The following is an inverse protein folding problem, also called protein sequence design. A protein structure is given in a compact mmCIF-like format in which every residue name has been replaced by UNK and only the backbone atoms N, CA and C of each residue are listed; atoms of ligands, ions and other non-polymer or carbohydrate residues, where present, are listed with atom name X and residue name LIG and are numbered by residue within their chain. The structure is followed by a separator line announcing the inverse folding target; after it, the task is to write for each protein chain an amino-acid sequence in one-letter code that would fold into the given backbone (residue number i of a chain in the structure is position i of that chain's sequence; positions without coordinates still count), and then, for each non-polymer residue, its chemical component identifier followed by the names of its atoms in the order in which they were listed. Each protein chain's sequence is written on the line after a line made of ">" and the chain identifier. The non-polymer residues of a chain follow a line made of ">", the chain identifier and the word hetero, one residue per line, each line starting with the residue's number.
data_IF_111292481442
#
_entry.id   IF_111292481442
#
_cell.length_a   1.000
_cell.length_b   1.000
_cell.length_c   1.000
_cell.angle_alpha   90.00
_cell.angle_beta   90.00
_cell.angle_gamma   90.00
#
_symmetry.space_group_name_H-M   'P 1'
#
loop_
_entity.id
_entity.type
_entity.pdbx_description
1 polymer ?
#
# COMPACT_ATOMS: atom_id res chain seq x y z
N UNK A 1 16.77 -2.18 -3.10
CA UNK A 1 16.02 -3.14 -3.62
C UNK A 1 15.55 -3.74 -4.66
N UNK A 2 16.09 -4.71 -5.47
CA UNK A 2 16.10 -4.53 -6.90
C UNK A 2 15.29 -6.15 -7.63
N UNK A 3 14.66 -6.33 -8.72
CA UNK A 3 14.49 -7.62 -9.29
C UNK A 3 15.11 -8.24 -9.36
N UNK A 4 15.11 -9.46 -9.43
CA UNK A 4 16.51 -10.40 -10.19
C UNK A 4 15.79 -12.23 -10.25
N UNK A 5 16.39 -12.87 -10.13
CA UNK A 5 16.31 -14.64 -10.16
C UNK A 5 16.33 -15.30 -8.61
N UNK A 6 15.75 -16.31 -8.21
CA UNK A 6 15.69 -17.46 -7.73
C UNK A 6 15.91 -18.50 -8.34
N UNK A 7 17.25 -19.31 -7.76
CA UNK A 7 17.26 -20.58 -8.77
C UNK A 7 16.94 -21.82 -7.52
N UNK A 8 16.68 -22.55 -7.82
CA UNK A 8 15.84 -23.87 -7.27
C UNK A 8 16.94 -24.89 -8.10
N UNK A 9 18.28 -25.74 -7.40
CA UNK A 9 18.91 -26.52 -7.49
C UNK A 9 17.98 -28.36 -7.84
N UNK A 10 16.83 -27.92 -6.63
CA UNK A 10 15.88 -29.21 -7.26
C UNK A 10 14.52 -29.15 -6.67
N UNK A 11 13.60 -29.63 -7.02
CA UNK A 11 11.75 -29.61 -6.25
C UNK A 11 12.60 -29.19 -4.86
N UNK A 12 11.83 -28.36 -4.12
CA UNK A 12 11.29 -28.05 -3.10
C UNK A 12 10.29 -27.16 -2.68
N UNK A 13 10.32 -26.74 -1.60
CA UNK A 13 9.49 -25.61 -0.59
C UNK A 13 9.94 -24.18 -0.32
N UNK A 14 9.67 -23.23 -0.07
CA UNK A 14 10.36 -21.88 0.08
C UNK A 14 8.85 -21.00 0.73
N UNK A 15 9.83 -20.33 2.01
CA UNK A 15 8.68 -19.29 2.74
C UNK A 15 8.74 -18.34 2.38
N UNK A 16 7.62 -17.14 1.89
CA UNK A 16 7.76 -16.66 0.84
C UNK A 16 7.10 -15.35 1.58
N UNK A 17 7.80 -13.76 1.38
CA UNK A 17 7.37 -12.72 1.99
C UNK A 17 7.50 -11.51 0.96
N UNK A 18 6.11 -11.05 0.67
CA UNK A 18 5.82 -10.13 -0.14
C UNK A 18 5.21 -9.27 0.17
N UNK A 19 6.44 -7.67 -0.25
CA UNK A 19 5.52 -6.39 0.12
C UNK A 19 5.55 -6.02 -1.29
N UNK A 20 3.76 -5.16 -1.53
CA UNK A 20 3.69 -4.39 -2.88
C UNK A 20 4.48 -2.86 -2.65
N UNK A 21 4.95 -1.92 -4.16
CA UNK A 21 4.69 -0.89 -3.62
C UNK A 21 3.77 0.36 -2.85
N UNK A 22 4.27 0.75 -1.72
CA UNK A 22 3.37 1.87 -1.34
C UNK A 22 2.81 2.78 -2.22
N UNK A 23 1.77 3.45 -2.33
CA UNK A 23 1.06 4.48 -2.77
C UNK A 23 1.51 6.24 -2.01
N UNK A 24 1.23 7.11 -3.30
CA UNK A 24 1.97 8.08 -2.68
C UNK A 24 0.55 8.69 -1.99
N UNK A 25 1.14 9.79 -1.11
CA UNK A 25 -0.12 10.98 -0.45
C UNK A 25 -0.30 11.62 -1.49
N UNK A 26 -2.20 11.85 -1.32
CA UNK A 26 -2.52 13.66 -2.06
C UNK A 26 -2.17 15.02 -1.98
N UNK A 27 -2.11 15.53 -3.06
CA UNK A 27 -1.60 17.24 -2.57
C UNK A 27 -2.37 17.85 -2.07
N UNK A 28 -2.10 19.03 -1.46
CA UNK A 28 -2.53 19.91 -0.52
C UNK A 28 -3.14 19.06 0.86
N UNK A 29 -4.53 19.43 0.79
CA UNK A 29 -5.07 18.77 2.16
C UNK A 29 -5.57 17.22 1.92
N UNK A 30 -4.72 16.67 1.37
CA UNK A 30 -4.90 15.10 0.73
C UNK A 30 -4.86 14.19 1.54
N UNK A 31 -5.08 13.14 1.49
CA UNK A 31 -4.97 11.46 2.24
C UNK A 31 -3.55 10.98 2.23
N UNK A 32 -3.59 10.32 3.44
CA UNK A 32 -2.31 10.04 3.30
C UNK A 32 -2.58 8.11 2.04
N UNK A 33 -1.11 8.04 1.69
CA UNK A 33 -0.99 6.96 0.59
C UNK A 33 -1.38 5.19 1.61
N UNK A 34 -1.73 4.82 0.44
CA UNK A 34 -1.74 3.07 1.41
C UNK A 34 -0.70 2.53 1.11
N UNK A 35 -0.06 1.80 2.34
CA UNK A 35 0.73 0.66 2.25
C UNK A 35 0.38 -0.30 1.30
N UNK A 36 1.58 -0.92 0.13
CA UNK A 36 1.33 -2.02 -0.53
C UNK A 36 0.94 -2.92 0.32
N UNK A 37 0.58 -4.34 -0.64
CA UNK A 37 0.20 -5.08 -0.01
C UNK A 37 0.50 -6.26 0.68
N UNK A 38 0.41 -7.18 1.27
CA UNK A 38 1.30 -8.07 2.10
C UNK A 38 0.54 -9.63 1.69
N UNK A 39 1.80 -10.30 1.61
CA UNK A 39 1.48 -11.53 1.01
C UNK A 39 2.61 -12.81 1.80
N UNK A 40 2.01 -13.86 2.55
CA UNK A 40 3.02 -14.88 3.67
C UNK A 40 2.43 -15.94 3.01
N UNK A 41 3.59 -16.64 2.48
CA UNK A 41 3.10 -17.98 2.24
C UNK A 41 3.89 -19.10 2.91
N UNK A 42 3.99 -19.81 3.53
CA UNK A 42 4.68 -21.08 4.17
C UNK A 42 4.34 -21.94 3.40
N UNK A 43 5.80 -22.82 3.20
CA UNK A 43 5.82 -24.15 2.47
C UNK A 43 5.41 -24.16 0.97
N UNK A 44 5.63 -22.85 0.33
CA UNK A 44 5.73 -23.07 -0.87
C UNK A 44 6.22 -23.98 -1.87
N UNK A 45 5.40 -24.71 -2.59
CA UNK A 45 5.86 -25.72 -3.73
C UNK A 45 6.41 -24.88 -4.71
N UNK A 46 8.06 -25.33 -4.71
CA UNK A 46 8.73 -24.55 -6.25
C UNK A 46 9.19 -25.73 -6.91
N UNK A 47 9.34 -26.00 -8.02
CA UNK A 47 9.76 -26.49 -8.74
C UNK A 47 11.68 -26.62 -9.17
N UNK A 48 12.47 -27.53 -9.34
CA UNK A 48 13.64 -26.94 -9.88
C UNK A 48 13.97 -25.91 -10.88
N UNK A 49 14.92 -25.10 -11.32
CA UNK A 49 14.42 -24.04 -12.25
C UNK A 49 14.57 -22.49 -11.47
N UNK A 50 15.04 -22.15 -12.95
CA UNK A 50 15.17 -20.40 -12.18
C UNK A 50 13.52 -19.77 -12.36
N UNK A 51 13.10 -19.15 -11.48
CA UNK A 51 12.29 -18.47 -11.20
C UNK A 51 12.61 -16.80 -11.27
N UNK A 52 11.69 -15.63 -11.49
CA UNK A 52 11.56 -14.45 -11.24
C UNK A 52 11.18 -13.74 -9.91
N UNK A 53 11.61 -13.39 -9.83
CA UNK A 53 11.36 -11.86 -8.76
C UNK A 53 11.64 -10.53 -9.06
N UNK A 54 10.31 -10.06 -8.76
CA UNK A 54 9.85 -8.59 -9.19
C UNK A 54 9.57 -7.83 -7.86
N UNK A 55 10.27 -7.15 -7.64
CA UNK A 55 10.87 -6.36 -6.28
C UNK A 55 9.61 -5.11 -7.19
N UNK A 56 8.74 -4.37 -6.30
CA UNK A 56 7.58 -3.45 -6.66
C UNK A 56 8.12 -2.21 -6.26
N UNK A 57 8.07 -1.12 -7.12
CA UNK A 57 8.91 0.33 -6.45
C UNK A 57 7.28 0.75 -5.77
N UNK A 58 8.28 1.79 -4.98
CA UNK A 58 6.72 3.05 -4.38
C UNK A 58 6.48 3.99 -5.78
N UNK A 59 5.28 4.78 -5.29
CA UNK A 59 5.20 5.74 -5.96
C UNK A 59 5.95 6.68 -6.27
N UNK A 60 5.72 7.49 -7.06
CA UNK A 60 6.56 8.90 -7.17
C UNK A 60 6.10 10.06 -6.14
N UNK A 61 7.27 10.77 -5.68
CA UNK A 61 6.40 11.22 -4.83
C UNK A 61 6.14 12.58 -5.78
N UNK A 62 5.16 13.73 -5.53
CA UNK A 62 4.45 14.46 -5.98
C UNK A 62 4.91 15.86 -5.60
N UNK A 63 5.59 16.91 -5.77
CA UNK A 63 6.01 17.64 -5.12
C UNK A 63 5.08 18.70 -6.75
N UNK A 64 4.59 19.80 -5.28
CA UNK A 64 3.62 21.21 -5.61
C UNK A 64 2.30 21.20 -5.74
N UNK A 65 1.37 22.43 -5.63
CA UNK A 65 0.40 22.65 -5.79
C UNK A 65 0.01 22.43 -7.04
N UNK A 66 -0.31 21.20 -7.36
CA UNK A 66 -1.06 20.68 -8.95
C UNK A 66 -2.47 20.96 -8.65
N UNK A 67 -3.07 22.30 -8.02
CA UNK A 67 -4.66 22.83 -9.14
C UNK A 67 -4.77 21.49 -10.21
N UNK A 68 -5.35 20.24 -10.15
CA UNK A 68 -5.55 19.83 -11.29
C UNK A 68 -4.96 19.06 -12.29
N UNK A 69 -3.69 18.38 -11.30
CA UNK A 69 -3.42 17.06 -12.25
C UNK A 69 -3.56 15.94 -11.13
N UNK A 70 -4.70 15.49 -12.02
CA UNK A 70 -5.35 14.36 -11.58
C UNK A 70 -4.55 12.87 -11.51
N UNK A 71 -3.75 12.40 -10.70
CA UNK A 71 -2.22 11.59 -11.21
C UNK A 71 -3.09 10.89 -9.66
N UNK A 72 -3.90 9.96 -9.66
CA UNK A 72 -3.13 8.23 -8.57
C UNK A 72 -2.33 7.90 -8.97
N UNK A 73 -0.56 7.95 -8.35
CA UNK A 73 0.36 7.70 -8.58
C UNK A 73 0.42 6.31 -7.75
N UNK A 74 0.45 5.13 -7.91
CA UNK A 74 0.27 4.36 -7.57
C UNK A 74 2.15 3.47 -7.38
N UNK A 75 2.11 2.96 -6.30
CA UNK A 75 3.64 1.73 -6.55
C UNK A 75 3.35 0.94 -7.81
N UNK A 76 4.04 -0.71 -7.75
CA UNK A 76 3.81 -1.27 -8.74
C UNK A 76 4.06 -2.63 -7.82
N UNK A 77 3.51 -3.90 -8.40
CA UNK A 77 3.36 -4.96 -7.58
C UNK A 77 4.87 -6.15 -7.42
N UNK A 78 4.72 -6.46 -6.06
CA UNK A 78 5.95 -7.29 -6.13
C UNK A 78 5.09 -8.57 -6.57
N UNK A 79 5.92 -9.55 -7.45
CA UNK A 79 5.60 -10.77 -7.46
C UNK A 79 7.00 -11.82 -7.52
N UNK A 80 6.19 -13.32 -7.01
CA UNK A 80 7.78 -13.98 -6.92
C UNK A 80 6.36 -15.68 -7.01
N UNK A 81 7.12 -16.50 -7.56
CA UNK A 81 6.15 -18.05 -7.35
C UNK A 81 4.58 -18.03 -7.77
N UNK A 82 4.32 -16.84 -8.60
CA UNK A 82 2.62 -16.89 -8.75
C UNK A 82 2.10 -16.34 -7.94
N UNK A 83 2.46 -15.49 -7.03
CA UNK A 83 2.04 -14.64 -6.10
C UNK A 83 2.05 -13.36 -6.58
N UNK A 84 1.33 -12.54 -6.09
CA UNK A 84 1.40 -11.04 -6.22
C UNK A 84 1.26 -9.87 -4.90
N UNK A 85 1.55 -9.65 -4.63
CA UNK A 85 1.39 -8.57 -3.52
C UNK A 85 0.94 -7.21 -4.54
N UNK A 86 0.15 -6.68 -4.24
CA UNK A 86 -0.49 -5.65 -5.10
C UNK A 86 0.06 -4.29 -4.13
N UNK A 87 0.38 -3.52 -5.15
CA UNK A 87 0.93 -1.77 -5.03
C UNK A 87 -0.18 -1.18 -3.67
N UNK A 88 0.27 -0.46 -3.05
CA UNK A 88 -0.70 0.47 -2.12
C UNK A 88 -1.60 1.79 -3.10
N UNK A 89 -3.12 2.09 -2.40
CA UNK A 89 -3.37 3.05 -3.38
C UNK A 89 -3.12 4.35 -3.15
N UNK A 90 -3.56 4.97 -3.80
CA UNK A 90 -2.81 6.52 -3.58
C UNK A 90 -3.80 7.06 -2.78
N UNK A 91 -3.38 8.63 -1.90
CA UNK A 91 -4.32 9.09 -1.47
C UNK A 91 -5.10 10.30 -2.58
N UNK A 92 -6.39 10.70 -1.83
CA UNK A 92 -7.26 11.49 -2.14
C UNK A 92 -6.27 12.56 -2.43
N UNK A 93 -6.99 13.88 -2.80
CA UNK A 93 -6.21 14.99 -3.26
C UNK A 93 -7.50 16.19 -2.81
N UNK A 94 -7.26 17.26 -2.93
CA UNK A 94 -7.78 18.48 -2.74
C UNK A 94 -9.06 18.92 -3.51
N UNK A 95 -8.29 18.76 -4.62
CA UNK A 95 -8.97 19.56 -5.73
C UNK A 95 -9.14 18.48 -7.00
N UNK A 96 -10.07 18.65 -8.01
CA UNK A 96 -10.01 17.97 -9.05
C UNK A 96 -11.03 16.67 -8.86
N UNK A 97 -11.08 15.23 -9.48
CA UNK A 97 -12.32 14.79 -9.99
C UNK A 97 -11.62 13.28 -8.80
N UNK A 98 -10.50 13.04 -8.12
CA UNK A 98 -9.53 12.47 -7.57
C UNK A 98 -9.69 12.39 -6.16
N UNK A 99 -10.45 12.97 -5.48
CA UNK A 99 -10.93 13.17 -3.84
C UNK A 99 -10.45 11.69 -3.13
N UNK A 100 -11.77 10.92 -3.57
CA UNK A 100 -11.71 9.70 -2.47
C UNK A 100 -9.72 8.97 -2.77
N UNK A 101 -9.95 8.25 -1.92
CA UNK A 101 -8.33 7.34 -1.36
C UNK A 101 -8.54 6.33 -2.91
N UNK A 102 -7.52 6.00 -3.34
CA UNK A 102 -7.59 4.78 -4.58
C UNK A 102 -7.44 3.78 -3.29
N UNK A 103 -8.07 2.37 -4.22
CA UNK A 103 -8.11 1.14 -4.07
C UNK A 103 -6.51 0.22 -4.27
N UNK A 104 -5.60 -0.71 -3.30
CA UNK A 104 -4.65 -0.57 -3.42
C UNK A 104 -4.49 -2.10 -2.97
N UNK A 105 -3.47 -2.73 -2.27
CA UNK A 105 -2.62 -3.38 -1.63
C UNK A 105 -3.64 -3.66 0.01
N UNK A 106 -3.28 -1.75 0.44
CA UNK A 106 -4.05 -1.24 1.34
C UNK A 106 -4.37 -0.20 1.02
N UNK A 107 -5.79 0.76 0.70
CA UNK A 107 -6.02 1.78 0.62
C UNK A 107 -5.64 3.02 1.11
N UNK A 108 -5.64 4.14 0.10
CA UNK A 108 -4.98 5.32 0.23
C UNK A 108 -6.32 6.24 1.11
N UNK A 109 -6.41 6.82 1.67
CA UNK A 109 -6.70 7.54 2.77
C UNK A 109 -7.38 8.87 1.88
N UNK A 110 -8.52 9.67 2.25
CA UNK A 110 -9.42 10.33 1.57
C UNK A 110 -9.31 11.68 1.42
N UNK A 111 -9.14 12.67 0.70
CA UNK A 111 -9.07 13.95 0.39
C UNK A 111 -9.99 15.33 1.02
N UNK A 112 -9.50 16.34 0.77
CA UNK A 112 -10.84 17.46 1.24
C UNK A 112 -11.80 17.41 0.01
N UNK A 113 -12.91 17.77 0.53
CA UNK A 113 -13.78 17.86 1.99
C UNK A 113 -14.28 16.93 2.74
N UNK A 114 -15.62 15.98 2.42
CA UNK A 114 -15.62 14.61 2.36
C UNK A 114 -15.79 13.79 1.52
N UNK A 115 -14.65 13.02 1.86
CA UNK A 115 -14.85 11.95 0.74
C UNK A 115 -14.43 10.42 1.73
N UNK A 116 -14.54 9.35 0.78
CA UNK A 116 -14.36 8.20 1.14
C UNK A 116 -12.87 7.44 1.09
N UNK A 117 -12.19 7.06 2.20
CA UNK A 117 -10.80 6.08 2.03
C UNK A 117 -11.08 5.18 0.87
N UNK A 118 -9.87 4.41 -0.13
CA UNK A 118 -9.59 3.74 -0.75
C UNK A 118 -9.73 2.69 0.15
N UNK A 119 -10.10 1.11 -0.76
CA UNK A 119 -10.70 -0.02 -0.16
C UNK A 119 -8.91 -0.40 -0.28
N UNK A 120 -9.09 -1.90 0.51
CA UNK A 120 -7.82 -2.53 1.06
C UNK A 120 -8.18 -3.47 0.45
N UNK A 121 -7.52 -4.63 -0.02
CA UNK A 121 -7.53 -5.90 -0.60
C UNK A 121 -7.57 -6.86 0.25
N UNK A 122 -8.51 -7.49 0.40
CA UNK A 122 -8.78 -9.05 1.66
C UNK A 122 -7.36 -9.71 1.45
N UNK A 123 -7.26 -9.79 2.51
CA UNK A 123 -5.40 -10.94 2.88
C UNK A 123 -4.47 -9.53 2.98
N UNK A 124 -4.33 -8.84 2.16
CA UNK A 124 -2.88 -8.00 1.75
C UNK A 124 -3.16 -6.73 2.34
N UNK A 125 -3.95 -6.02 2.93
CA UNK A 125 -4.15 -5.01 3.72
C UNK A 125 -5.76 -4.31 4.05
N UNK A 126 -5.60 -3.31 4.52
CA UNK A 126 -6.93 -2.42 4.96
C UNK A 126 -7.34 -1.41 4.46
N UNK A 127 -8.46 -0.60 4.28
CA UNK A 127 -8.68 0.63 3.57
C UNK A 127 -8.56 1.55 4.44
N UNK A 128 -8.22 2.43 3.41
CA UNK A 128 -7.68 4.14 3.75
C UNK A 128 -8.89 4.97 4.85
N UNK A 129 -8.58 5.93 5.44
CA UNK A 129 -9.47 6.75 6.48
C UNK A 129 -10.41 7.29 5.63
N UNK A 130 -11.32 8.02 6.17
CA UNK A 130 -12.04 8.73 5.52
C UNK A 130 -11.85 10.10 5.77
N UNK A 131 -11.80 11.04 4.76
CA UNK A 131 -12.34 12.31 5.22
C UNK A 131 -13.25 13.26 5.87
N UNK A 132 -13.16 14.21 6.73
CA UNK A 132 -14.30 14.78 7.36
C UNK A 132 -14.71 16.43 7.47
N UNK A 133 -15.02 16.24 7.15
CA UNK A 133 -15.21 18.49 7.07
C UNK A 133 -14.20 19.29 7.00
N UNK A 134 -13.29 18.52 5.54
CA UNK A 134 -11.52 19.24 5.58
C UNK A 134 -10.64 18.99 6.03
N UNK A 135 -10.80 17.43 6.73
CA UNK A 135 -9.34 16.96 7.37
C UNK A 135 -9.39 15.54 6.66
N UNK A 136 -8.30 15.79 6.16
CA UNK A 136 -7.76 14.34 5.09
C UNK A 136 -7.75 12.89 5.74
N UNK A 137 -8.48 11.82 5.63
CA UNK A 137 -8.00 10.47 6.26
C UNK A 137 -6.47 9.66 6.07
N UNK A 138 -6.22 9.24 6.70
CA UNK A 138 -4.97 8.74 7.02
C UNK A 138 -5.36 7.03 5.66
N UNK A 139 -3.75 6.78 5.33
CA UNK A 139 -4.06 5.46 4.86
C UNK A 139 -4.06 4.51 5.05
N UNK A 140 -4.17 3.18 4.71
CA UNK A 140 -4.45 1.60 4.79
C UNK A 140 -2.94 1.35 5.26
N UNK A 141 -2.96 0.48 6.69
CA UNK A 141 -1.83 -0.24 6.80
C UNK A 141 -2.23 -1.43 6.44
N UNK A 142 -1.53 -3.00 6.53
CA UNK A 142 -2.06 -4.24 6.89
C UNK A 142 -2.33 -4.92 8.07
N UNK A 143 -2.38 -4.18 8.96
CA UNK A 143 -3.01 -4.90 9.97
C UNK A 143 -4.75 -3.77 10.76
N UNK A 144 -4.25 -2.86 10.10
CA UNK A 144 -5.20 -1.41 10.51
C UNK A 144 -5.90 -0.97 9.34
N UNK A 145 -7.17 -0.24 9.63
CA UNK A 145 -7.47 0.26 8.72
C UNK A 145 -6.93 2.09 8.83
N UNK A 146 -6.74 2.92 7.89
CA UNK A 146 -6.17 4.03 8.58
C UNK A 146 -7.75 4.80 8.77
N UNK A 147 -7.09 5.62 10.11
CA UNK A 147 -8.07 6.68 10.60
C UNK A 147 -8.65 7.81 9.73
N UNK A 148 -10.32 7.87 10.62
CA UNK A 148 -10.93 9.14 9.69
C UNK A 148 -10.30 10.13 9.89
N UNK A 149 -10.35 11.28 9.32
CA UNK A 149 -10.00 12.97 9.81
C UNK A 149 -10.79 13.31 10.62
N UNK A 150 -10.04 14.33 11.79
CA UNK A 150 -11.51 14.64 12.77
C UNK A 150 -11.90 16.17 12.57
N UNK A 151 -12.49 16.50 12.17
CA UNK A 151 -13.51 17.97 11.98
C UNK A 151 -13.07 18.94 12.86
N UNK A 152 -12.05 19.91 12.66
CA UNK A 152 -11.78 20.72 12.92
C UNK A 152 -10.35 20.60 13.80
N UNK A 153 -9.93 19.47 14.35
CA UNK A 153 -8.65 18.37 14.48
C UNK A 153 -7.27 18.16 13.63
N UNK A 154 -7.33 16.99 13.52
CA UNK A 154 -5.85 16.34 13.18
C UNK A 154 -6.19 15.29 11.84
N UNK A 155 -5.52 15.35 11.21
CA UNK A 155 -5.88 14.51 10.33
C UNK A 155 -6.01 13.01 10.38
N UNK A 156 -6.36 12.13 9.73
CA UNK A 156 -6.47 10.62 10.19
C UNK A 156 -4.79 10.08 10.30
N UNK A 157 -4.89 9.16 11.26
CA UNK A 157 -3.69 8.32 11.25
C UNK A 157 -3.56 7.58 10.29
N UNK A 158 -2.50 6.97 9.53
CA UNK A 158 -2.18 6.12 9.31
C UNK A 158 -2.30 4.75 10.00
N UNK A 159 -2.89 3.39 8.79
CA UNK A 159 -3.18 2.44 9.53
C UNK A 159 -1.72 1.73 10.06
N UNK A 160 -1.99 0.95 11.06
CA UNK A 160 -0.75 -0.21 11.73
C UNK A 160 -0.10 -1.01 10.19
N UNK A 161 0.89 -1.50 10.28
CA UNK A 161 1.91 -2.39 9.50
C UNK A 161 2.02 -4.16 10.22
N UNK A 162 2.43 -4.63 9.28
CA UNK A 162 2.40 -6.21 10.31
C UNK A 162 3.32 -6.25 10.70
N UNK A 163 3.47 -6.91 11.94
CA UNK A 163 4.99 -7.57 12.77
C UNK A 163 5.15 -8.74 11.92
N UNK A 164 6.54 -9.09 11.34
CA UNK A 164 7.41 -10.61 11.42
C UNK A 164 8.55 -10.34 12.34
N UNK A 165 8.73 -12.08 12.77
CA UNK A 165 9.48 -12.38 13.23
C UNK A 165 10.14 -13.72 12.97
N UNK A 166 10.81 -13.49 11.69
CA UNK A 166 11.56 -14.57 11.11
C UNK A 166 12.60 -14.98 11.23
N UNK A 167 13.60 -14.12 11.95
CA UNK A 167 14.77 -14.49 12.60
C UNK A 167 15.40 -13.61 13.92
N UNK A 168 13.82 -14.08 15.04
CA UNK A 168 14.14 -13.89 16.31
C UNK A 168 14.14 -12.05 16.25
N UNK A 169 14.48 -11.36 15.41
CA UNK A 169 13.89 -9.89 14.84
C UNK A 169 12.37 -9.35 14.86
N UNK A 170 12.10 -8.36 15.51
CA UNK A 170 11.36 -8.08 14.66
C UNK A 170 10.40 -7.07 13.84
N UNK A 171 10.62 -7.00 12.71
CA UNK A 171 10.58 -6.19 12.00
C UNK A 171 8.58 -6.10 11.26
N UNK A 172 8.60 -4.32 10.98
CA UNK A 172 7.18 -3.75 10.29
C UNK A 172 7.60 -3.63 9.08
N UNK A 173 6.25 -3.98 8.00
CA UNK A 173 6.12 -3.69 7.42
C UNK A 173 5.09 -2.96 6.65
N UNK A 174 4.40 -2.33 5.95
CA UNK A 174 3.06 -1.47 5.22
C UNK A 174 2.34 -1.28 5.96
#
# INVERSE_FOLDING_TARGET
>A
TSSGTFTAEADGTVDVFLVGGGGCGGVDIGGGGGAGGVITSTSRAVAAGTHSIVVGAGAPSHSGNEGGNNNYDKGTNTTAFSLTALAGGAGGQESGSLRDGDSGGSGGGAGYPTQTGGAGTSGQGYAGGNSNNGVSGGGGGQSQAGAAGVSGGAGGGGGDGLEITWDATNYWYA
#
